data_IF_677408320251
#
_entry.id   IF_677408320251
#
_cell.length_a   1.000
_cell.length_b   1.000
_cell.length_c   1.000
_cell.angle_alpha   90.00
_cell.angle_beta   90.00
_cell.angle_gamma   90.00
#
_symmetry.space_group_name_H-M   'P 1'
#
loop_
_entity.id
_entity.type
_entity.pdbx_description
1 polymer ?
#
# COMPACT_ATOMS: atom_id res chain seq x y z
N UNK A 1 47.00 -68.51 -10.10
CA UNK A 1 46.07 -68.83 -9.08
C UNK A 1 45.75 -67.47 -8.49
N UNK A 2 44.97 -67.79 -8.56
CA UNK A 2 43.65 -66.03 -7.98
C UNK A 2 43.77 -66.34 -6.32
N UNK A 3 44.02 -65.37 -5.48
CA UNK A 3 43.83 -65.33 -4.08
C UNK A 3 43.04 -63.84 -3.92
N UNK A 4 41.76 -64.42 -3.21
CA UNK A 4 40.51 -63.58 -3.04
C UNK A 4 40.81 -62.62 -2.33
N UNK A 5 40.89 -61.53 -2.13
CA UNK A 5 40.58 -60.28 -1.00
C UNK A 5 39.13 -59.61 -0.73
N UNK A 6 39.08 -60.07 0.54
CA UNK A 6 37.16 -60.05 1.33
C UNK A 6 37.32 -58.06 1.79
N UNK A 7 36.07 -58.01 0.43
CA UNK A 7 35.45 -56.69 1.03
C UNK A 7 35.25 -56.12 2.17
N UNK A 8 35.75 -54.75 2.42
CA UNK A 8 35.52 -53.75 3.29
C UNK A 8 34.12 -53.49 3.42
N UNK A 9 33.46 -53.76 5.14
CA UNK A 9 32.05 -53.19 4.77
C UNK A 9 32.12 -52.01 5.54
N UNK A 10 32.14 -50.83 4.90
CA UNK A 10 32.23 -49.61 4.74
C UNK A 10 31.46 -48.39 4.27
N UNK A 11 30.66 -48.59 3.39
CA UNK A 11 30.05 -47.12 2.54
C UNK A 11 28.41 -47.34 2.94
N UNK A 12 27.97 -46.52 3.73
CA UNK A 12 26.57 -45.91 3.51
C UNK A 12 26.09 -45.13 2.41
N UNK A 13 25.32 -45.79 2.02
CA UNK A 13 24.41 -45.06 0.57
C UNK A 13 24.53 -43.82 0.37
N UNK A 14 24.63 -43.40 -0.81
CA UNK A 14 24.98 -41.29 -0.63
C UNK A 14 22.86 -40.99 -0.57
N UNK A 15 22.40 -40.50 0.47
CA UNK A 15 21.08 -40.26 0.48
C UNK A 15 20.70 -39.22 -0.44
N UNK A 16 19.35 -39.72 -1.12
CA UNK A 16 18.78 -38.36 -1.89
C UNK A 16 18.28 -37.59 -1.49
N UNK A 17 19.03 -36.62 -0.97
CA UNK A 17 18.36 -35.18 -1.02
C UNK A 17 17.23 -34.55 -1.78
N UNK A 18 15.54 -34.68 -1.06
CA UNK A 18 15.01 -34.24 -2.21
C UNK A 18 15.39 -33.41 -2.81
N UNK A 19 14.76 -32.87 -3.53
CA UNK A 19 14.74 -31.48 -4.21
C UNK A 19 14.18 -30.34 -3.55
N UNK A 20 14.95 -29.84 -3.57
CA UNK A 20 14.73 -28.34 -2.84
C UNK A 20 13.18 -27.75 -3.69
N UNK A 21 11.66 -28.17 -3.37
CA UNK A 21 10.55 -27.12 -4.16
C UNK A 21 11.24 -25.53 -3.99
N UNK A 22 11.65 -25.01 -5.32
CA UNK A 22 11.48 -23.75 -5.37
C UNK A 22 9.88 -23.36 -5.44
N UNK A 23 9.73 -22.99 -4.14
CA UNK A 23 7.93 -22.81 -4.21
C UNK A 23 7.86 -21.23 -4.92
N UNK A 24 7.04 -21.30 -5.91
CA UNK A 24 6.84 -20.11 -7.20
C UNK A 24 7.00 -18.86 -6.24
N UNK A 25 7.62 -17.92 -6.13
CA UNK A 25 7.37 -17.05 -5.90
C UNK A 25 5.89 -16.28 -6.26
N UNK A 26 5.12 -16.16 -5.38
CA UNK A 26 3.53 -15.75 -5.48
C UNK A 26 3.46 -14.92 -6.83
N UNK A 27 2.46 -14.81 -7.86
CA UNK A 27 2.21 -13.91 -8.86
C UNK A 27 2.49 -12.52 -7.79
N UNK A 28 3.66 -11.73 -8.11
CA UNK A 28 3.36 -10.36 -7.81
C UNK A 28 2.62 -9.67 -8.33
N UNK A 29 1.31 -8.54 -7.49
CA UNK A 29 0.33 -7.95 -8.12
C UNK A 29 0.77 -7.09 -9.30
N UNK A 30 0.48 -6.57 -10.72
CA UNK A 30 0.73 -6.03 -11.34
C UNK A 30 -0.06 -4.66 -10.87
N UNK A 31 0.98 -3.88 -10.16
CA UNK A 31 0.57 -2.48 -9.94
C UNK A 31 -0.11 -1.82 -11.20
N UNK A 32 -1.37 -1.75 -11.12
CA UNK A 32 -2.39 -1.28 -12.23
C UNK A 32 -2.40 0.07 -11.92
N UNK A 33 -2.29 1.14 -12.58
CA UNK A 33 -2.07 2.36 -13.36
C UNK A 33 -3.24 2.64 -12.85
N UNK A 34 -3.83 4.14 -12.27
CA UNK A 34 -4.63 4.74 -11.66
C UNK A 34 -5.27 5.36 -13.55
N UNK A 35 -6.61 5.13 -13.57
CA UNK A 35 -7.36 5.83 -14.78
C UNK A 35 -6.75 7.43 -14.59
N UNK A 36 -7.18 7.76 -16.16
CA UNK A 36 -6.90 8.98 -16.18
C UNK A 36 -8.23 9.94 -15.61
N UNK A 37 -9.82 9.16 -15.31
CA UNK A 37 -10.65 9.94 -14.63
C UNK A 37 -10.51 10.40 -13.03
N UNK A 38 -9.84 9.36 -12.39
CA UNK A 38 -9.30 9.35 -10.81
C UNK A 38 -8.32 10.22 -10.79
N UNK A 39 -7.46 10.44 -11.56
CA UNK A 39 -6.32 10.97 -11.56
C UNK A 39 -6.82 12.76 -11.70
N UNK A 40 -7.27 12.79 -12.85
CA UNK A 40 -8.26 14.77 -12.90
C UNK A 40 -8.97 14.65 -11.70
N UNK A 41 -9.64 13.72 -11.40
CA UNK A 41 -10.33 13.78 -10.05
C UNK A 41 -9.58 14.16 -8.65
N UNK A 42 -8.52 13.76 -8.58
CA UNK A 42 -7.25 13.62 -7.81
C UNK A 42 -7.08 15.23 -7.72
N UNK A 43 -6.81 15.75 -8.81
CA UNK A 43 -6.08 16.78 -9.24
C UNK A 43 -6.82 17.96 -9.10
N UNK A 44 -8.87 17.76 -10.11
CA UNK A 44 -9.52 18.77 -9.13
C UNK A 44 -10.06 19.14 -7.37
N UNK A 45 -9.80 17.68 -6.68
CA UNK A 45 -9.73 17.81 -5.14
C UNK A 45 -8.40 18.78 -4.80
N UNK A 46 -7.39 18.57 -5.15
CA UNK A 46 -6.21 19.28 -4.54
C UNK A 46 -6.29 20.78 -5.19
N UNK A 47 -7.14 21.31 -6.19
CA UNK A 47 -7.14 22.72 -6.50
C UNK A 47 -8.51 23.19 -5.66
N UNK A 48 -9.35 22.52 -5.71
CA UNK A 48 -10.35 22.50 -4.22
C UNK A 48 -9.96 22.84 -2.92
N UNK A 49 -9.46 21.59 -2.28
CA UNK A 49 -8.81 22.60 -1.28
C UNK A 49 -8.06 23.43 -1.15
N UNK A 50 -7.34 23.84 -2.26
CA UNK A 50 -6.35 25.70 -1.90
C UNK A 50 -4.97 25.07 -1.07
N UNK A 51 -4.89 24.80 -0.54
CA UNK A 51 -3.73 24.05 0.94
C UNK A 51 -2.37 24.34 0.03
N UNK A 52 -1.65 25.79 0.14
CA UNK A 52 -0.42 25.92 -0.19
C UNK A 52 0.37 25.21 0.33
N UNK A 53 0.95 24.31 1.65
CA UNK A 53 1.49 23.76 2.09
C UNK A 53 1.48 22.25 1.19
N UNK A 54 0.38 21.96 0.51
CA UNK A 54 0.21 20.29 0.26
C UNK A 54 1.05 20.39 -1.21
N UNK A 55 2.31 19.44 -1.24
CA UNK A 55 2.91 18.46 -2.37
C UNK A 55 2.83 17.62 -3.14
N UNK A 56 2.17 17.89 -3.88
CA UNK A 56 1.76 16.69 -4.64
C UNK A 56 2.94 16.47 -5.23
N UNK A 57 3.08 14.79 -5.21
CA UNK A 57 4.41 14.06 -5.93
C UNK A 57 3.76 12.21 -6.29
N UNK A 58 4.48 12.11 -7.36
CA UNK A 58 3.96 10.37 -7.29
C UNK A 58 4.53 10.13 -6.45
N UNK A 59 4.36 8.61 -5.85
CA UNK A 59 4.86 7.43 -5.17
C UNK A 59 4.55 6.04 -6.08
N UNK A 60 5.46 5.34 -6.18
CA UNK A 60 5.43 4.06 -7.57
C UNK A 60 4.35 4.37 -8.31
N UNK A 61 4.41 6.02 -9.55
CA UNK A 61 3.40 5.82 -9.94
C UNK A 61 2.59 6.51 -9.82
N UNK A 62 1.73 6.53 -8.52
CA UNK A 62 0.65 6.90 -8.01
C UNK A 62 0.91 8.63 -7.45
N UNK A 63 -0.72 9.53 -7.68
CA UNK A 63 -0.73 10.61 -7.11
C UNK A 63 -0.37 10.84 -5.55
N UNK A 64 0.10 11.48 -5.09
CA UNK A 64 0.12 11.52 -3.54
C UNK A 64 0.17 13.15 -3.00
N UNK A 65 -0.35 13.52 -1.85
CA UNK A 65 -0.29 14.33 -1.26
C UNK A 65 0.11 14.60 -0.42
N UNK A 66 1.36 15.41 0.48
CA UNK A 66 2.20 15.10 1.41
C UNK A 66 2.44 16.72 1.70
N UNK A 67 2.46 16.74 2.95
CA UNK A 67 2.50 17.85 4.18
C UNK A 67 3.96 17.79 5.08
N UNK A 68 4.67 18.90 5.37
CA UNK A 68 6.06 18.45 5.69
C UNK A 68 6.31 17.10 5.65
N UNK A 69 6.77 17.02 4.55
CA UNK A 69 7.29 15.80 4.31
C UNK A 69 6.02 14.20 4.90
N UNK A 70 5.11 14.09 5.69
CA UNK A 70 4.41 13.32 5.69
C UNK A 70 2.88 13.05 4.76
N UNK A 71 2.68 11.77 4.57
CA UNK A 71 1.90 11.52 3.84
C UNK A 71 -0.06 11.62 4.09
N UNK A 72 -0.55 12.43 3.36
CA UNK A 72 -1.66 12.82 3.85
C UNK A 72 -2.55 12.05 2.60
N UNK A 73 -2.55 12.09 1.63
CA UNK A 73 -3.84 11.23 1.12
C UNK A 73 -2.83 10.72 -0.74
N UNK A 74 -3.55 9.52 -1.39
CA UNK A 74 -3.21 9.51 -2.46
C UNK A 74 -3.78 8.32 -3.24
N UNK A 75 -3.65 8.31 -4.46
CA UNK A 75 -4.26 7.41 -5.36
C UNK A 75 -3.07 5.86 -4.62
N UNK A 76 -3.91 4.06 -5.31
CA UNK A 76 -3.28 3.52 -5.94
C UNK A 76 -4.52 2.87 -6.85
N UNK A 77 -3.89 2.28 -7.75
CA UNK A 77 -4.78 1.90 -9.14
C UNK A 77 -5.65 3.16 -9.11
N UNK A 78 -7.30 2.25 -9.00
CA UNK A 78 -8.55 3.58 -8.76
C UNK A 78 -8.78 4.01 -7.29
N UNK A 79 -8.21 3.50 -6.39
CA UNK A 79 -8.73 3.53 -5.14
C UNK A 79 -7.76 5.01 -4.49
N UNK A 80 -8.35 5.62 -3.38
CA UNK A 80 -8.36 7.22 -3.23
C UNK A 80 -8.18 6.38 -1.74
N UNK A 81 -6.85 7.01 -1.12
CA UNK A 81 -6.81 6.62 0.41
C UNK A 81 -6.55 7.70 1.18
N UNK A 82 -6.78 7.67 2.34
CA UNK A 82 -6.46 9.30 3.30
C UNK A 82 -6.28 8.64 4.72
N UNK A 83 -5.24 9.87 5.04
CA UNK A 83 -4.45 9.33 6.50
C UNK A 83 -4.95 10.32 7.51
N UNK A 84 -5.90 9.76 8.59
CA UNK A 84 -6.84 10.38 9.35
C UNK A 84 -6.58 10.13 10.36
N UNK A 85 -7.17 11.17 11.88
CA UNK A 85 -7.10 10.54 13.03
C UNK A 85 -7.30 9.48 13.35
N UNK A 86 -7.13 8.86 14.72
CA UNK A 86 -7.21 7.38 15.54
C UNK A 86 -9.35 7.06 15.34
N UNK A 87 -10.19 8.29 15.60
CA UNK A 87 -11.02 8.30 16.00
C UNK A 87 -12.07 8.45 14.88
N UNK A 88 -11.04 9.99 13.81
CA UNK A 88 -11.96 9.80 12.47
C UNK A 88 -11.65 8.04 11.66
N UNK A 89 -10.83 7.33 11.52
CA UNK A 89 -10.64 6.45 10.85
C UNK A 89 -11.78 5.10 11.35
N UNK A 90 -11.72 5.13 12.84
CA UNK A 90 -12.77 4.18 13.59
C UNK A 90 -14.37 4.63 12.77
N UNK A 91 -14.94 5.86 12.37
CA UNK A 91 -15.58 6.51 11.87
C UNK A 91 -15.68 5.98 10.21
N UNK A 92 -14.44 6.23 9.66
CA UNK A 92 -14.07 5.80 8.27
C UNK A 92 -14.46 4.64 7.53
N UNK A 93 -13.78 3.77 8.74
CA UNK A 93 -13.82 2.10 8.70
C UNK A 93 -15.36 1.76 8.46
N UNK A 94 -16.23 2.45 9.17
CA UNK A 94 -17.72 1.53 9.10
C UNK A 94 -18.16 2.15 8.07
N UNK A 95 -17.74 3.09 7.40
CA UNK A 95 -18.54 3.20 5.86
C UNK A 95 -18.43 2.26 5.11
N UNK A 96 -20.02 1.73 4.65
CA UNK A 96 -19.95 0.84 3.55
C UNK A 96 -19.07 1.12 2.43
N UNK A 97 -18.07 0.10 1.91
CA UNK A 97 -16.84 0.15 1.27
C UNK A 97 -15.72 0.29 1.59
N UNK A 98 -15.16 1.14 2.73
CA UNK A 98 -14.38 1.87 3.00
C UNK A 98 -13.27 0.52 4.05
N UNK A 99 -11.98 0.47 3.83
CA UNK A 99 -11.34 -0.41 4.10
C UNK A 99 -9.62 0.14 4.48
N UNK A 100 -9.02 -0.59 5.43
CA UNK A 100 -7.34 -0.51 5.52
C UNK A 100 -6.51 -0.69 4.14
N UNK A 101 -6.32 0.12 4.21
CA UNK A 101 -4.88 0.53 2.85
C UNK A 101 -4.28 -0.48 2.75
N UNK A 102 -4.31 -1.44 1.59
CA UNK A 102 -3.18 -2.58 1.64
C UNK A 102 -2.55 -3.01 0.41
N UNK A 103 -1.77 -2.23 -0.09
CA UNK A 103 -1.25 -2.08 -1.40
C UNK A 103 -0.16 -3.62 -1.84
N UNK A 104 0.20 -4.27 -0.78
CA UNK A 104 0.58 -5.74 -0.99
C UNK A 104 -0.06 -6.62 0.09
N UNK A 105 -0.84 -7.80 -0.68
CA UNK A 105 -1.66 -8.65 0.33
C UNK A 105 -1.18 -9.08 1.51
N UNK A 106 -1.67 -8.98 2.50
CA UNK A 106 -1.57 -9.31 3.94
C UNK A 106 -0.53 -8.49 4.12
N UNK A 107 0.13 -7.26 3.49
CA UNK A 107 0.56 -6.13 4.63
C UNK A 107 -0.44 -4.85 4.82
N UNK A 108 -1.40 -4.72 5.27
CA UNK A 108 -1.95 -3.50 5.59
C UNK A 108 -1.13 -2.80 5.60
N UNK A 109 -1.01 -1.32 5.21
CA UNK A 109 -0.91 0.04 6.33
C UNK A 109 -2.07 0.28 6.84
N UNK A 110 -2.14 0.29 8.14
CA UNK A 110 -3.31 0.55 8.84
C UNK A 110 -3.68 2.18 9.24
N UNK A 111 -2.82 2.46 9.23
CA UNK A 111 -2.96 4.17 9.24
C UNK A 111 -3.74 4.79 8.07
N UNK A 112 -3.33 4.04 7.03
CA UNK A 112 -4.50 4.58 6.01
C UNK A 112 -5.68 3.90 5.46
N UNK A 113 -6.54 4.51 5.09
CA UNK A 113 -7.74 4.02 5.10
C UNK A 113 -8.13 4.47 2.99
N UNK A 114 -8.89 3.24 2.74
CA UNK A 114 -9.50 3.44 0.99
C UNK A 114 -10.81 4.15 1.68
N UNK A 115 -11.22 4.94 0.80
CA UNK A 115 -12.13 5.98 0.60
C UNK A 115 -13.80 5.10 0.10
N UNK A 116 -14.62 5.32 0.14
CA UNK A 116 -15.83 4.44 0.13
C UNK A 116 -15.96 5.15 -1.55
N UNK A 117 -16.16 4.37 -2.60
CA UNK A 117 -16.47 5.16 -4.20
C UNK A 117 -17.95 6.41 -3.95
N UNK A 118 -18.70 6.36 -3.21
CA UNK A 118 -19.95 6.97 -3.01
C UNK A 118 -19.34 8.51 -2.55
N UNK A 119 -18.75 8.54 -1.19
CA UNK A 119 -17.43 9.22 -0.81
C UNK A 119 -16.58 10.21 -2.26
N UNK A 120 -15.71 9.14 -2.65
CA UNK A 120 -15.09 9.76 -3.99
C UNK A 120 -15.99 10.28 -4.82
N UNK A 121 -16.88 10.30 -4.83
CA UNK A 121 -17.68 10.58 -6.12
C UNK A 121 -18.69 11.81 -5.89
N UNK A 122 -18.52 12.18 -4.55
CA UNK A 122 -19.30 13.25 -3.98
C UNK A 122 -17.80 14.36 -3.90
N UNK A 123 -17.91 15.57 -4.21
CA UNK A 123 -16.92 16.77 -3.74
C UNK A 123 -17.54 16.77 -2.18
N UNK A 124 -18.02 17.18 -1.57
CA UNK A 124 -18.48 17.99 -0.41
C UNK A 124 -18.02 16.73 0.53
N UNK A 125 -18.14 15.40 0.48
CA UNK A 125 -17.75 14.49 1.14
C UNK A 125 -16.38 13.97 1.01
N UNK A 126 -15.90 14.27 -0.17
CA UNK A 126 -14.54 13.83 -0.20
C UNK A 126 -13.46 15.25 0.07
N UNK A 127 -14.14 16.24 -0.24
CA UNK A 127 -13.62 17.41 0.65
C UNK A 127 -13.17 17.50 1.98
N UNK A 128 -14.49 16.76 2.77
CA UNK A 128 -14.61 16.94 4.44
C UNK A 128 -13.20 15.87 4.97
N UNK A 129 -13.28 14.86 3.80
CA UNK A 129 -12.11 14.01 4.41
C UNK A 129 -11.06 14.63 4.14
N UNK A 130 -10.64 15.20 2.92
CA UNK A 130 -9.54 15.37 2.86
C UNK A 130 -9.09 16.46 3.80
N UNK A 131 -10.02 17.48 4.28
CA UNK A 131 -9.77 18.32 5.38
C UNK A 131 -9.58 17.90 6.63
N UNK A 132 -9.48 16.65 7.08
CA UNK A 132 -10.21 16.13 8.27
C UNK A 132 -8.26 15.03 7.88
N UNK A 133 -7.31 15.08 6.56
CA UNK A 133 -6.54 13.89 6.45
C UNK A 133 -5.26 14.94 6.86
N UNK A 134 -5.56 16.33 5.97
CA UNK A 134 -4.74 17.18 6.00
C UNK A 134 -4.73 17.76 7.28
N UNK A 135 -5.53 18.27 7.94
CA UNK A 135 -5.38 18.73 9.37
C UNK A 135 -4.85 17.98 10.64
N UNK A 136 -5.01 16.67 10.48
CA UNK A 136 -4.00 14.84 11.30
C UNK A 136 -2.83 15.28 10.48
N UNK A 137 -2.50 15.72 9.44
CA UNK A 137 -1.10 15.33 8.81
C UNK A 137 -0.02 16.29 9.28
N UNK A 138 -1.23 17.68 9.06
CA UNK A 138 -0.23 18.53 9.88
C UNK A 138 0.31 18.70 11.43
N UNK A 139 -0.90 17.86 12.20
CA UNK A 139 -0.27 17.87 13.77
C UNK A 139 0.89 17.23 13.90
N UNK A 140 1.27 16.08 12.20
CA UNK A 140 2.71 15.79 12.65
C UNK A 140 3.95 15.99 12.55
N UNK A 141 4.55 16.07 13.80
CA UNK A 141 6.08 16.69 13.63
C UNK A 141 6.32 16.08 11.76
N UNK A 142 7.46 17.36 11.54
CA UNK A 142 7.83 17.26 9.69
C UNK A 142 9.01 16.71 9.84
N UNK A 143 8.95 15.84 8.79
CA UNK A 143 10.36 14.72 8.23
C UNK A 143 11.29 15.52 7.96
N UNK A 144 12.51 15.56 8.98
CA UNK A 144 13.94 15.47 8.78
C UNK A 144 14.45 15.71 7.30
N UNK A 145 14.60 16.26 6.85
CA UNK A 145 15.47 16.04 5.16
C UNK A 145 16.78 15.67 5.49
#
# INVERSE_FOLDING_TARGET
>A
MLIDVPADPGRRAPGSDPPRMETPMPDMPKFTKSSPEIIERFRAAMTRAAAPDVVVKPMFGYQCAWIGGNMATGLFADEWWVRVSEPDRAVLVALPGAHPFEPMPGRSMGRYVVLPADVVARDADLDAWLARAFEFTRSMPPKKK
#
